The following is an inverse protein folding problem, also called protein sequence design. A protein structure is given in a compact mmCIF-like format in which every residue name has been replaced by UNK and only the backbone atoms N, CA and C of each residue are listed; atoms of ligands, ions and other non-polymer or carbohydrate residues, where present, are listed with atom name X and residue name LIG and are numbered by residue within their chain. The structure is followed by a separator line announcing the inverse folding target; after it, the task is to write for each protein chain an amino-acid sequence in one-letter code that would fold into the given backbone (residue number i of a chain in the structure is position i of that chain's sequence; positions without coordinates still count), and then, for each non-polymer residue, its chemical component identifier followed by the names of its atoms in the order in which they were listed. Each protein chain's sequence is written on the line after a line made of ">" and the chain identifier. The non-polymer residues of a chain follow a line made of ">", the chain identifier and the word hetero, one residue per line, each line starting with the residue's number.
data_IF_264239974902
#
_entry.id   IF_264239974902
#
_cell.length_a   1.000
_cell.length_b   1.000
_cell.length_c   1.000
_cell.angle_alpha   90.00
_cell.angle_beta   90.00
_cell.angle_gamma   90.00
#
_symmetry.space_group_name_H-M   'P 1'
#
loop_
_entity.id
_entity.type
_entity.pdbx_description
1 polymer ?
#
# COMPACT_ATOMS: atom_id res chain seq x y z
N UNK A 1 6.24 -5.45 50.30
CA UNK A 1 4.70 -5.32 49.62
C UNK A 1 3.90 -6.67 49.29
N UNK A 2 3.19 -6.57 50.26
CA UNK A 2 2.47 -8.04 49.96
C UNK A 2 1.62 -8.02 49.11
N UNK A 3 0.73 -8.99 48.62
CA UNK A 3 0.45 -8.80 47.29
C UNK A 3 -1.11 -8.60 48.08
N UNK A 4 -1.38 -8.42 49.12
CA UNK A 4 -2.84 -8.32 49.19
C UNK A 4 -2.92 -6.59 49.18
N UNK A 5 -1.97 -5.58 49.27
CA UNK A 5 -1.63 -4.41 48.53
C UNK A 5 -2.25 -4.03 47.41
N UNK A 6 -1.38 -5.16 46.43
CA UNK A 6 -1.94 -4.79 45.15
C UNK A 6 -2.84 -4.99 44.42
N UNK A 7 -4.23 -6.07 45.40
CA UNK A 7 -5.37 -6.41 44.66
C UNK A 7 -6.15 -4.89 45.20
N UNK A 8 -5.94 -4.44 46.62
CA UNK A 8 -6.45 -3.36 47.13
C UNK A 8 -6.49 -1.85 45.68
N UNK A 9 -5.32 -1.67 45.52
CA UNK A 9 -4.68 -0.84 45.04
C UNK A 9 -5.61 -1.01 43.20
N UNK A 10 -5.86 -2.22 42.84
CA UNK A 10 -6.35 -2.11 41.44
C UNK A 10 -7.75 -2.09 41.47
N UNK A 11 -8.64 -1.94 42.73
CA UNK A 11 -9.98 -2.63 43.05
C UNK A 11 -10.24 -0.78 43.28
N UNK A 12 -9.28 -0.19 43.84
CA UNK A 12 -9.35 1.09 43.83
C UNK A 12 -9.26 2.17 42.41
N UNK A 13 -8.74 1.51 41.57
CA UNK A 13 -8.96 2.08 40.40
C UNK A 13 -10.31 1.37 39.76
N UNK A 14 -10.57 0.78 39.57
CA UNK A 14 -11.54 0.14 38.98
C UNK A 14 -12.67 0.81 39.22
N UNK A 15 -13.14 1.07 40.54
CA UNK A 15 -13.76 1.93 41.17
C UNK A 15 -14.38 3.25 40.55
N UNK A 16 -13.13 3.94 40.93
CA UNK A 16 -12.65 5.12 39.99
C UNK A 16 -13.21 5.09 38.74
N UNK A 17 -12.92 4.12 37.69
CA UNK A 17 -13.42 4.21 36.34
C UNK A 17 -14.93 4.09 36.07
N UNK A 18 -15.35 3.41 37.17
CA UNK A 18 -17.41 3.18 37.03
C UNK A 18 -17.45 4.83 37.58
N UNK A 19 -17.11 5.59 38.53
CA UNK A 19 -17.58 6.45 38.71
C UNK A 19 -17.52 7.74 37.96
N UNK A 20 -16.24 7.82 36.53
CA UNK A 20 -16.51 8.76 36.20
C UNK A 20 -17.04 8.15 35.33
N UNK A 21 -17.17 6.93 34.55
CA UNK A 21 -18.51 6.40 33.35
C UNK A 21 -19.76 7.07 33.52
N UNK A 22 -19.90 6.80 35.44
CA UNK A 22 -21.46 7.07 35.31
C UNK A 22 -21.66 8.80 35.27
N UNK A 23 -20.46 9.34 35.60
CA UNK A 23 -20.53 10.74 36.01
C UNK A 23 -20.86 11.37 34.34
N UNK A 24 -20.13 11.04 33.45
CA UNK A 24 -20.27 11.03 31.90
C UNK A 24 -21.50 10.52 31.11
N UNK A 25 -22.33 9.77 31.86
CA UNK A 25 -23.45 9.06 31.31
C UNK A 25 -25.13 10.12 31.68
N UNK A 26 -24.62 10.57 33.10
CA UNK A 26 -25.72 11.31 33.68
C UNK A 26 -25.58 13.09 33.56
N UNK A 27 -24.38 13.42 32.85
CA UNK A 27 -24.16 14.46 31.99
C UNK A 27 -24.74 15.07 30.40
N UNK A 28 -25.33 13.60 29.96
CA UNK A 28 -26.19 14.22 28.63
C UNK A 28 -27.76 14.05 28.67
N UNK A 29 -28.65 13.87 29.65
CA UNK A 29 -29.92 14.28 29.70
C UNK A 29 -30.09 15.46 30.79
N UNK A 30 -30.36 16.42 29.50
CA UNK A 30 -30.53 18.07 29.95
C UNK A 30 -31.21 18.62 28.65
N UNK A 31 -32.94 18.12 29.26
CA UNK A 31 -33.84 18.93 28.51
C UNK A 31 -34.01 20.09 27.09
N UNK A 32 -35.12 19.38 26.55
CA UNK A 32 -35.74 20.35 24.97
C UNK A 32 -36.98 20.00 25.14
N UNK A 33 -37.86 20.90 25.49
CA UNK A 33 -39.23 20.73 25.38
C UNK A 33 -40.09 20.58 24.15
N UNK A 34 -41.10 19.95 24.43
CA UNK A 34 -42.02 19.68 23.38
C UNK A 34 -42.45 21.58 22.82
N UNK A 35 -43.06 21.08 21.62
CA UNK A 35 -43.79 21.87 20.86
C UNK A 35 -44.33 21.50 19.39
N UNK A 36 -45.38 20.78 19.84
CA UNK A 36 -46.76 20.53 18.72
C UNK A 36 -47.01 21.85 17.96
N UNK A 37 -47.06 21.95 16.90
CA UNK A 37 -47.93 22.89 16.02
C UNK A 37 -47.87 22.09 14.39
N UNK A 38 -49.08 21.64 14.24
CA UNK A 38 -49.62 20.93 13.17
C UNK A 38 -48.87 21.98 11.98
N UNK A 39 -48.46 21.77 10.82
CA UNK A 39 -48.77 22.68 9.54
C UNK A 39 -48.59 21.22 8.12
N UNK A 40 -49.16 21.19 7.08
CA UNK A 40 -49.93 20.94 6.12
C UNK A 40 -48.89 19.66 5.27
N UNK A 41 -49.07 19.30 4.25
CA UNK A 41 -48.09 18.34 3.00
C UNK A 41 -47.36 19.22 2.49
N UNK A 42 -46.55 18.99 2.28
CA UNK A 42 -45.64 18.46 1.10
C UNK A 42 -44.92 17.37 0.84
N UNK A 43 -45.44 16.63 -0.17
CA UNK A 43 -44.62 15.55 -0.17
C UNK A 43 -42.89 15.97 -1.23
N UNK A 44 -42.11 15.82 -0.04
CA UNK A 44 -40.43 16.45 -1.06
C UNK A 44 -40.42 14.43 -1.81
N UNK A 45 -39.71 15.26 -2.94
CA UNK A 45 -39.48 13.83 -4.48
C UNK A 45 -38.67 13.45 -3.19
N UNK A 46 -38.82 12.24 -3.08
CA UNK A 46 -37.59 11.01 -2.78
C UNK A 46 -36.90 10.84 -4.15
N UNK A 47 -35.85 11.68 -4.60
CA UNK A 47 -34.65 11.63 -5.28
C UNK A 47 -33.68 12.58 -4.88
N UNK A 48 -32.78 12.09 -3.70
CA UNK A 48 -31.50 12.64 -3.66
C UNK A 48 -30.88 11.10 -4.08
N UNK A 49 -30.53 10.87 -5.29
CA UNK A 49 -29.39 9.57 -5.27
C UNK A 49 -28.21 10.27 -4.75
N UNK A 50 -28.35 9.63 -3.91
CA UNK A 50 -26.63 9.64 -3.14
C UNK A 50 -26.02 9.83 -4.41
N UNK A 51 -24.51 11.07 -4.75
CA UNK A 51 -23.94 11.58 -5.46
C UNK A 51 -22.87 10.47 -5.33
N UNK A 52 -22.89 9.44 -6.54
CA UNK A 52 -21.99 8.16 -7.16
C UNK A 52 -21.06 8.74 -6.96
N UNK A 53 -20.19 7.58 -5.60
CA UNK A 53 -18.91 8.06 -5.06
C UNK A 53 -18.29 7.97 -6.31
N UNK A 54 -17.50 9.03 -6.68
CA UNK A 54 -16.40 8.83 -7.90
C UNK A 54 -15.28 8.26 -6.80
N UNK A 55 -14.70 6.95 -7.62
CA UNK A 55 -14.03 5.98 -7.29
C UNK A 55 -12.62 7.00 -6.67
N UNK A 56 -12.14 6.06 -5.96
CA UNK A 56 -10.15 6.71 -5.68
C UNK A 56 -9.56 5.80 -5.58
N UNK A 57 -8.38 6.01 -5.97
CA UNK A 57 -7.47 5.38 -5.88
C UNK A 57 -6.72 5.05 -4.59
N UNK A 58 -6.31 3.34 -3.75
CA UNK A 58 -6.57 3.48 -2.50
C UNK A 58 -5.49 2.71 -2.61
N UNK A 59 -4.43 2.25 -1.83
CA UNK A 59 -3.06 1.92 -1.48
C UNK A 59 -3.91 0.20 -0.80
N UNK A 60 -3.44 -0.89 -1.91
CA UNK A 60 -4.58 -2.40 -1.67
C UNK A 60 -3.35 -3.12 -1.26
N UNK A 61 -1.85 -3.05 -1.62
CA UNK A 61 -1.10 -3.53 -0.88
C UNK A 61 0.24 -2.80 -1.16
N UNK A 62 0.86 -3.11 0.16
CA UNK A 62 2.53 -2.45 -0.12
C UNK A 62 3.43 -2.88 0.67
N UNK A 63 4.68 -2.90 0.49
CA UNK A 63 5.86 -3.59 1.56
C UNK A 63 6.74 -2.27 1.61
N UNK A 64 7.77 -1.95 2.21
CA UNK A 64 8.36 -1.47 2.28
C UNK A 64 10.05 -1.96 2.00
N UNK A 65 10.72 -1.53 0.91
CA UNK A 65 12.33 -1.94 0.56
C UNK A 65 12.78 -1.75 1.74
N UNK A 66 13.59 -2.71 1.70
CA UNK A 66 14.44 -3.04 3.25
C UNK A 66 15.77 -2.84 2.84
N UNK A 67 16.47 -3.05 2.12
CA UNK A 67 17.48 -3.02 1.15
C UNK A 67 17.69 -3.36 -0.55
N UNK A 68 19.54 -3.18 -0.51
CA UNK A 68 19.54 -3.81 -1.68
C UNK A 68 20.25 -5.04 -1.49
N UNK A 69 19.39 -6.14 -2.54
CA UNK A 69 19.87 -7.37 -2.26
C UNK A 69 21.17 -8.06 -2.42
N UNK A 70 21.39 -8.86 -1.30
CA UNK A 70 22.66 -9.60 -0.99
C UNK A 70 23.28 -10.35 -2.54
N UNK A 71 24.40 -9.90 -3.48
CA UNK A 71 25.04 -10.88 -4.19
C UNK A 71 24.42 -9.94 -5.60
N UNK A 72 23.65 -9.49 -5.73
CA UNK A 72 22.57 -9.21 -6.91
C UNK A 72 23.67 -7.59 -7.21
N UNK A 73 24.83 -7.09 -6.78
CA UNK A 73 25.63 -5.86 -6.90
C UNK A 73 25.33 -5.75 -8.11
N UNK A 74 26.43 -6.63 -9.24
CA UNK A 74 26.61 -6.21 -10.42
C UNK A 74 26.18 -6.71 -11.76
N UNK A 75 24.80 -7.63 -11.22
CA UNK A 75 24.06 -8.49 -12.58
C UNK A 75 22.63 -8.51 -12.22
N UNK A 76 22.43 -8.02 -11.00
CA UNK A 76 21.04 -8.05 -10.47
C UNK A 76 20.25 -9.55 -10.90
N UNK A 77 19.46 -9.13 -11.33
CA UNK A 77 17.91 -10.07 -12.54
C UNK A 77 18.35 -9.96 -14.33
N UNK A 78 19.13 -9.83 -14.76
CA UNK A 78 19.14 -9.39 -16.43
C UNK A 78 18.90 -10.56 -16.62
N UNK A 79 18.33 -10.37 -17.68
CA UNK A 79 17.63 -11.75 -18.21
C UNK A 79 16.72 -12.60 -17.20
N UNK A 80 15.95 -12.49 -16.35
CA UNK A 80 15.41 -13.27 -16.05
C UNK A 80 14.05 -12.83 -15.55
N UNK A 81 12.85 -12.78 -15.74
CA UNK A 81 11.54 -12.33 -15.20
C UNK A 81 11.39 -12.86 -13.65
N UNK A 82 11.40 -12.05 -12.91
CA UNK A 82 10.50 -12.14 -11.74
C UNK A 82 9.26 -11.70 -11.46
N UNK A 83 8.74 -12.86 -10.80
CA UNK A 83 7.22 -12.81 -10.67
C UNK A 83 7.03 -12.83 -9.23
N UNK A 84 6.56 -11.87 -8.40
CA UNK A 84 6.11 -11.78 -7.35
C UNK A 84 4.60 -11.48 -7.29
N UNK A 85 4.45 -12.49 -5.69
CA UNK A 85 3.10 -12.69 -5.60
C UNK A 85 2.21 -11.69 -4.49
N UNK A 86 1.41 -10.69 -4.31
CA UNK A 86 1.18 -9.69 -3.43
C UNK A 86 -0.13 -10.09 -3.50
N UNK A 87 -0.71 -9.81 -1.72
CA UNK A 87 -1.80 -9.97 -1.17
C UNK A 87 -2.64 -8.54 -1.24
N UNK A 88 -3.55 -8.43 -1.84
CA UNK A 88 -4.32 -6.97 -1.96
C UNK A 88 -5.29 -7.27 -0.47
N UNK A 89 -5.73 -6.32 0.07
CA UNK A 89 -6.59 -6.03 0.81
C UNK A 89 -7.80 -5.52 0.97
N UNK A 90 -8.00 -4.78 -0.08
CA UNK A 90 -9.15 -4.12 -0.90
C UNK A 90 -9.27 -4.46 -2.62
N UNK A 91 -10.36 -4.34 -2.95
CA UNK A 91 -10.42 -4.51 -4.49
C UNK A 91 -10.57 -3.60 -5.25
N UNK A 92 -10.63 -3.40 -6.62
CA UNK A 92 -11.10 -2.29 -7.66
C UNK A 92 -11.00 -3.02 -9.00
N UNK A 93 -11.33 -1.84 -9.79
CA UNK A 93 -12.31 -1.73 -10.92
C UNK A 93 -10.62 -1.65 -12.22
N UNK A 94 -9.65 -1.46 -11.40
CA UNK A 94 -8.51 -1.31 -12.24
C UNK A 94 -7.37 -1.26 -11.30
N UNK A 95 -5.67 -1.62 -11.40
CA UNK A 95 -4.79 -1.16 -10.70
C UNK A 95 -4.01 -0.67 -11.38
N UNK A 96 -2.94 0.02 -10.48
CA UNK A 96 -1.16 0.30 -11.00
C UNK A 96 0.02 -0.51 -10.28
N UNK A 97 0.78 -0.29 -10.30
CA UNK A 97 2.09 -0.91 -9.41
C UNK A 97 3.16 0.08 -9.42
N UNK A 98 3.81 0.32 -8.17
CA UNK A 98 5.02 1.42 -7.75
C UNK A 98 6.19 0.22 -7.99
N UNK A 99 6.94 0.63 -8.76
CA UNK A 99 8.50 0.15 -9.07
C UNK A 99 9.49 1.10 -8.42
N UNK A 100 10.16 0.57 -7.99
CA UNK A 100 11.28 1.02 -7.32
C UNK A 100 13.14 0.79 -7.70
N UNK A 101 13.61 1.69 -7.83
CA UNK A 101 15.13 1.40 -7.91
C UNK A 101 15.80 2.08 -6.87
N UNK A 102 15.37 2.41 -5.55
CA UNK A 102 15.42 2.90 -4.23
C UNK A 102 17.35 2.07 -3.76
N UNK A 103 17.84 0.95 -4.45
CA UNK A 103 18.71 0.80 -3.57
C UNK A 103 19.74 0.63 -4.52
N UNK A 104 19.29 0.40 -5.86
CA UNK A 104 20.20 0.36 -6.99
C UNK A 104 20.95 1.47 -7.26
N UNK A 105 21.99 1.18 -7.58
CA UNK A 105 23.30 2.28 -8.11
C UNK A 105 23.14 2.42 -9.71
N UNK A 106 22.83 1.23 -10.22
CA UNK A 106 22.51 1.45 -11.18
C UNK A 106 21.52 2.01 -12.46
N UNK A 107 20.99 2.44 -13.57
CA UNK A 107 19.53 2.80 -13.97
C UNK A 107 19.15 1.21 -14.09
N UNK A 108 17.76 1.07 -13.59
CA UNK A 108 17.14 -0.15 -13.79
C UNK A 108 16.55 -0.07 -15.21
N UNK A 109 16.53 -0.74 -16.27
CA UNK A 109 15.71 -0.89 -17.38
C UNK A 109 15.06 -2.07 -17.26
N UNK A 110 13.75 -1.59 -17.01
CA UNK A 110 12.47 -2.83 -17.58
C UNK A 110 11.81 -2.70 -18.69
N UNK A 111 11.99 -3.99 -19.68
CA UNK A 111 11.55 -3.46 -20.66
C UNK A 111 10.07 -3.93 -20.72
N UNK A 112 10.10 -5.35 -19.78
CA UNK A 112 8.41 -5.93 -19.74
C UNK A 112 7.85 -5.78 -18.44
N UNK A 113 6.85 -5.39 -17.97
CA UNK A 113 6.23 -6.05 -17.00
C UNK A 113 4.69 -5.92 -16.93
N UNK A 114 4.17 -6.98 -16.33
CA UNK A 114 2.75 -7.29 -16.50
C UNK A 114 2.39 -7.33 -14.83
N UNK A 115 0.77 -7.37 -15.17
CA UNK A 115 -0.12 -8.05 -13.71
C UNK A 115 -1.05 -8.73 -14.21
N UNK A 116 -1.01 -9.91 -13.19
CA UNK A 116 -2.46 -11.07 -13.26
C UNK A 116 -2.98 -11.03 -12.00
N UNK A 117 -4.34 -11.93 -11.96
CA UNK A 117 -5.07 -12.88 -10.54
C UNK A 117 -4.18 -14.35 -10.53
N UNK A 118 -4.04 -14.66 -9.22
CA UNK A 118 -3.48 -16.04 -9.07
C UNK A 118 -4.93 -17.05 -9.55
N UNK A 119 -4.21 -17.99 -10.42
CA UNK A 119 -4.90 -18.97 -10.62
C UNK A 119 -5.35 -19.96 -9.22
N UNK A 120 -4.27 -19.80 -8.63
CA UNK A 120 -4.29 -20.53 -7.21
C UNK A 120 -3.76 -20.35 -6.45
N UNK A 121 -4.53 -20.79 -5.11
CA UNK A 121 -3.19 -20.25 -3.98
C UNK A 121 -1.82 -20.82 -4.25
N UNK A 122 -0.80 -19.46 -3.73
CA UNK A 122 0.71 -19.98 -3.75
C UNK A 122 1.34 -20.79 -5.22
N UNK A 123 0.40 -20.75 -6.55
CA UNK A 123 0.85 -21.13 -7.83
C UNK A 123 1.40 -19.93 -8.39
N UNK A 124 2.54 -19.92 -9.79
CA UNK A 124 2.99 -19.00 -10.21
C UNK A 124 1.69 -18.60 -11.65
N UNK A 125 1.13 -19.81 -12.01
CA UNK A 125 -0.16 -19.53 -13.01
C UNK A 125 -0.83 -18.32 -12.75
N UNK A 126 -0.95 -17.31 -13.65
CA UNK A 126 -1.99 -16.43 -14.04
C UNK A 126 -3.90 -17.12 -14.15
N UNK A 127 -4.65 -16.61 -13.59
CA UNK A 127 -6.05 -16.63 -13.92
C UNK A 127 -6.24 -16.41 -15.08
N UNK A 128 -6.83 -17.53 -16.49
CA UNK A 128 -6.85 -17.21 -17.39
C UNK A 128 -7.44 -16.02 -17.68
N UNK A 129 -7.52 -15.19 -18.70
CA UNK A 129 -7.97 -13.81 -19.09
C UNK A 129 -8.05 -12.29 -18.28
N UNK A 130 -7.22 -13.02 -17.50
CA UNK A 130 -6.76 -11.23 -16.08
C UNK A 130 -4.95 -11.15 -16.44
N UNK A 131 -4.23 -11.27 -17.01
CA UNK A 131 -3.29 -10.65 -17.79
C UNK A 131 -2.79 -9.48 -17.86
N UNK A 132 -2.29 -8.59 -17.47
CA UNK A 132 -2.32 -7.20 -18.46
C UNK A 132 -0.73 -6.70 -18.44
N UNK A 133 -0.52 -6.46 -19.81
CA UNK A 133 0.78 -5.71 -19.46
C UNK A 133 0.63 -4.37 -19.00
N UNK A 134 1.95 -3.90 -18.32
CA UNK A 134 2.11 -2.56 -17.58
C UNK A 134 2.77 -1.57 -18.36
N UNK A 135 2.10 -0.77 -18.60
CA UNK A 135 2.42 0.40 -19.08
C UNK A 135 3.24 1.46 -18.48
N UNK A 136 4.17 2.59 -18.72
CA UNK A 136 4.87 3.40 -18.07
C UNK A 136 4.86 5.21 -19.35
N UNK A 137 3.64 5.73 -19.02
CA UNK A 137 3.52 6.74 -19.86
C UNK A 137 2.99 6.39 -21.48
N UNK A 138 2.49 5.40 -21.22
CA UNK A 138 2.23 4.65 -22.58
C UNK A 138 2.67 3.84 -23.17
N UNK A 139 4.01 3.52 -22.80
CA UNK A 139 5.49 2.54 -22.98
C UNK A 139 5.45 1.69 -22.44
N UNK A 140 5.21 -0.02 -23.14
CA UNK A 140 6.08 -0.81 -22.55
C UNK A 140 7.07 -0.77 -21.73
N UNK A 141 8.17 -0.06 -21.83
CA UNK A 141 9.68 -0.04 -21.06
C UNK A 141 9.44 1.23 -20.35
N UNK A 142 10.20 1.41 -19.46
CA UNK A 142 11.02 2.19 -18.70
C UNK A 142 12.61 1.84 -17.91
N UNK A 143 12.89 3.33 -17.62
CA UNK A 143 14.34 3.08 -17.18
C UNK A 143 13.87 3.81 -15.79
N UNK A 144 14.45 3.52 -14.36
CA UNK A 144 14.14 3.68 -13.23
C UNK A 144 15.44 3.87 -12.69
N UNK A 145 15.86 5.46 -12.59
CA UNK A 145 17.36 6.12 -11.80
C UNK A 145 17.60 5.03 -10.66
N UNK A 146 18.51 4.86 -10.31
CA UNK A 146 19.06 4.77 -9.26
C UNK A 146 18.51 5.91 -7.76
N UNK A 147 17.77 5.43 -6.78
CA UNK A 147 17.08 5.72 -5.81
C UNK A 147 15.95 6.67 -6.28
N UNK A 148 15.18 6.42 -7.57
CA UNK A 148 14.13 6.50 -7.85
C UNK A 148 12.69 5.39 -7.92
N UNK A 149 11.50 5.72 -7.93
CA UNK A 149 10.57 5.24 -8.58
C UNK A 149 9.53 5.55 -9.23
N UNK A 150 9.11 4.52 -10.18
CA UNK A 150 7.55 4.91 -11.16
C UNK A 150 6.47 3.95 -10.54
N UNK A 151 5.28 4.63 -11.26
CA UNK A 151 4.04 4.24 -10.99
C UNK A 151 3.97 4.06 -12.53
N UNK A 152 3.27 2.48 -12.58
CA UNK A 152 2.64 1.82 -14.15
C UNK A 152 1.29 3.06 -14.13
N UNK A 153 1.15 3.31 -15.32
CA UNK A 153 -0.15 3.82 -16.04
C UNK A 153 -1.04 2.39 -14.99
N UNK A 154 -2.28 3.31 -15.38
CA UNK A 154 -3.30 2.21 -14.68
C UNK A 154 -4.07 1.36 -15.39
N UNK A 155 -4.69 0.41 -15.30
CA UNK A 155 -4.57 -0.87 -16.14
C UNK A 155 -6.10 -1.42 -15.69
N UNK A 156 -7.05 -1.88 -16.63
CA UNK A 156 -8.17 -2.25 -16.01
C UNK A 156 -7.88 -3.63 -16.26
N UNK A 157 -8.28 -4.32 -14.77
CA UNK A 157 -8.18 -5.65 -14.26
C UNK A 157 -8.92 -5.70 -12.79
N UNK A 158 -10.03 -6.11 -13.06
CA UNK A 158 -10.99 -6.35 -11.99
C UNK A 158 -10.11 -6.95 -10.47
N UNK A 159 -9.51 -6.35 -9.77
CA UNK A 159 -9.12 -7.44 -8.38
C UNK A 159 -10.45 -7.63 -7.05
N UNK A 160 -10.47 -8.71 -6.79
CA UNK A 160 -11.44 -9.02 -5.85
C UNK A 160 -10.70 -8.72 -4.43
N UNK A 161 -11.16 -8.55 -3.44
CA UNK A 161 -10.83 -8.14 -2.03
C UNK A 161 -10.38 -9.17 -1.55
N UNK A 162 -9.22 -9.33 -0.62
CA UNK A 162 -8.31 -10.15 -0.16
C UNK A 162 -7.52 -10.92 -1.39
N UNK A 163 -7.27 -10.49 -2.75
CA UNK A 163 -6.98 -11.40 -4.11
C UNK A 163 -5.63 -11.23 -3.54
N UNK A 164 -4.93 -12.30 -4.21
CA UNK A 164 -3.59 -12.48 -4.78
C UNK A 164 -3.32 -12.27 -6.03
N UNK A 165 -2.26 -11.32 -6.22
CA UNK A 165 -1.91 -10.83 -7.85
C UNK A 165 -0.71 -11.05 -8.03
N UNK A 166 -0.34 -11.56 -9.30
CA UNK A 166 0.83 -11.90 -9.84
C UNK A 166 1.67 -10.37 -10.46
N UNK A 167 2.65 -10.14 -9.79
CA UNK A 167 3.32 -8.90 -10.81
C UNK A 167 4.52 -9.39 -10.90
N UNK A 168 4.83 -9.38 -12.58
CA UNK A 168 6.03 -9.95 -13.30
C UNK A 168 7.01 -8.47 -14.22
N UNK A 169 8.26 -8.59 -13.52
CA UNK A 169 8.86 -7.37 -14.30
C UNK A 169 10.24 -8.46 -14.81
N UNK A 170 10.95 -7.75 -16.06
CA UNK A 170 11.66 -8.50 -16.72
C UNK A 170 12.77 -7.01 -17.01
N UNK A 171 14.01 -7.30 -16.74
CA UNK A 171 15.17 -6.78 -17.12
C UNK A 171 16.71 -7.59 -18.24
N UNK A 172 16.28 -6.98 -19.56
CA UNK A 172 17.17 -7.93 -20.34
C UNK A 172 18.97 -7.39 -19.55
N UNK A 173 19.03 -6.28 -19.41
CA UNK A 173 20.16 -5.23 -18.99
C UNK A 173 20.44 -5.76 -17.17
N UNK A 174 21.92 -5.69 -17.19
CA UNK A 174 22.85 -5.68 -15.86
C UNK A 174 22.05 -4.70 -14.98
N UNK A 175 21.82 -4.55 -13.69
CA UNK A 175 21.36 -3.45 -12.88
C UNK A 175 21.35 -4.18 -11.53
N UNK A 176 22.12 -3.14 -10.51
CA UNK A 176 21.73 -3.73 -9.28
C UNK A 176 22.76 -2.85 -8.02
N UNK A 177 22.65 -3.11 -7.13
CA UNK A 177 21.92 -3.89 -6.32
C UNK A 177 20.18 -3.94 -6.26
N UNK A 178 20.03 -5.23 -6.28
CA UNK A 178 18.07 -5.49 -6.87
C UNK A 178 17.56 -4.74 -5.14
N UNK A 179 16.75 -3.78 -5.21
CA UNK A 179 15.82 -3.32 -4.33
C UNK A 179 14.89 -4.38 -3.63
N UNK A 180 14.81 -4.62 -2.40
CA UNK A 180 14.10 -5.78 -2.02
C UNK A 180 13.25 -6.12 -0.48
N UNK A 181 12.36 -6.68 -0.08
CA UNK A 181 12.11 -6.56 0.95
C UNK A 181 12.22 -8.48 1.71
N UNK A 182 13.13 -8.61 2.05
CA UNK A 182 13.84 -10.02 2.42
C UNK A 182 12.79 -10.98 3.30
N UNK A 183 11.50 -10.21 3.73
CA UNK A 183 10.56 -11.36 4.81
C UNK A 183 9.17 -11.03 4.44
N UNK A 184 8.81 -11.22 2.73
CA UNK A 184 7.59 -11.38 2.25
C UNK A 184 6.65 -12.23 2.81
N UNK A 185 7.21 -13.40 3.47
CA UNK A 185 5.88 -14.37 3.80
C UNK A 185 5.20 -15.22 3.07
N UNK A 186 5.84 -14.59 1.80
CA UNK A 186 4.87 -14.70 0.57
C UNK A 186 6.25 -15.62 -0.04
N UNK A 187 5.39 -16.52 -1.29
CA UNK A 187 6.45 -17.64 -2.30
C UNK A 187 6.36 -16.88 -3.80
N UNK A 188 7.71 -16.23 -3.60
CA UNK A 188 7.09 -15.54 -5.30
C UNK A 188 8.00 -16.12 -6.06
N UNK A 189 8.37 -15.93 -7.39
CA UNK A 189 9.04 -16.75 -8.56
C UNK A 189 9.92 -16.11 -9.21
N UNK A 190 10.90 -17.10 -10.20
CA UNK A 190 11.81 -16.49 -10.53
C UNK A 190 11.89 -17.53 -12.09
N UNK A 191 11.99 -16.87 -13.30
CA UNK A 191 12.25 -17.44 -14.40
C UNK A 191 13.35 -17.18 -15.82
N UNK A 192 14.20 -18.11 -15.90
CA UNK A 192 14.67 -17.26 -17.20
C UNK A 192 14.23 -16.93 -18.37
N UNK A 193 14.55 -16.15 -18.57
CA UNK A 193 14.15 -15.36 -20.29
C UNK A 193 12.84 -13.97 -20.28
N UNK A 194 12.50 -13.29 -20.92
CA UNK A 194 11.36 -12.57 -20.92
C UNK A 194 10.00 -13.36 -20.59
N UNK A 195 9.20 -13.71 -19.45
CA UNK A 195 8.16 -14.29 -19.13
C UNK A 195 7.09 -13.31 -18.69
N UNK A 196 6.79 -12.68 -19.20
CA UNK A 196 5.65 -11.78 -18.67
C UNK A 196 4.38 -12.20 -18.84
N UNK A 197 4.43 -11.91 -20.00
CA UNK A 197 2.76 -12.82 -20.72
C UNK A 197 2.77 -14.49 -20.37
N UNK A 198 3.70 -14.99 -19.74
CA UNK A 198 3.24 -16.86 -19.39
C UNK A 198 2.56 -16.47 -18.19
N UNK A 199 0.83 -16.95 -18.88
CA UNK A 199 -0.21 -17.28 -18.29
C UNK A 199 -0.04 -18.66 -17.41
N UNK A 200 0.78 -19.57 -18.14
CA UNK A 200 0.80 -21.06 -17.22
C UNK A 200 1.45 -20.79 -16.29
N UNK A 201 2.77 -20.23 -16.31
CA UNK A 201 3.35 -20.03 -14.61
C UNK A 201 4.43 -21.26 -15.06
N UNK A 202 4.19 -21.81 -15.80
CA UNK A 202 5.09 -23.86 -16.07
C UNK A 202 7.17 -22.98 -16.22
N UNK A 203 7.28 -22.18 -16.71
CA UNK A 203 8.69 -21.54 -16.48
C UNK A 203 9.11 -21.11 -15.30
N UNK A 204 8.25 -20.58 -14.34
CA UNK A 204 8.65 -20.32 -12.85
C UNK A 204 8.84 -21.16 -12.11
N UNK A 205 10.20 -21.71 -12.32
CA UNK A 205 10.66 -23.21 -11.33
C UNK A 205 11.14 -22.76 -10.02
N UNK A 206 11.89 -21.60 -10.25
CA UNK A 206 12.28 -20.84 -8.98
C UNK A 206 11.80 -20.03 -8.15
N UNK A 207 11.37 -20.71 -6.61
CA UNK A 207 10.56 -20.09 -5.78
C UNK A 207 11.69 -19.19 -4.99
N UNK A 208 11.26 -17.85 -4.79
CA UNK A 208 12.04 -17.13 -3.60
C UNK A 208 10.69 -16.38 -2.08
N UNK A 209 11.41 -16.30 -1.83
CA UNK A 209 10.57 -15.91 -0.45
C UNK A 209 10.75 -14.09 -0.26
N UNK A 210 11.18 -13.09 -0.86
CA UNK A 210 10.91 -12.20 -1.37
C UNK A 210 10.28 -11.22 -2.15
N UNK A 211 10.21 -10.18 -2.11
CA UNK A 211 9.42 -9.46 -2.99
C UNK A 211 10.67 -8.29 -3.68
N UNK A 212 10.90 -8.20 -5.15
CA UNK A 212 11.75 -7.43 -5.66
C UNK A 212 10.78 -6.11 -6.47
N UNK A 213 11.82 -5.49 -6.40
CA UNK A 213 11.18 -3.81 -7.35
C UNK A 213 9.66 -3.45 -6.82
N UNK A 214 8.94 -4.38 -6.80
CA UNK A 214 7.55 -3.93 -6.07
C UNK A 214 7.55 -3.59 -5.02
N UNK A 215 7.02 -2.32 -4.87
CA UNK A 215 6.81 -1.73 -3.35
C UNK A 215 5.38 -1.26 -3.11
N UNK A 216 4.43 -0.96 -3.92
CA UNK A 216 3.37 -0.67 -3.96
C UNK A 216 2.41 -1.33 -4.72
N UNK A 217 0.79 -1.41 -4.90
CA UNK A 217 0.00 -1.97 -5.82
C UNK A 217 -1.48 -0.82 -5.31
N UNK A 218 -1.86 0.52 -6.26
CA UNK A 218 -3.27 0.91 -5.75
C UNK A 218 -4.11 0.13 -6.80
N UNK A 219 -5.14 0.49 -6.08
CA UNK A 219 -6.46 0.24 -6.86
C UNK A 219 -7.26 1.20 -6.83
N UNK A 220 -8.59 0.95 -8.10
CA UNK A 220 -9.39 2.16 -8.22
C UNK A 220 -10.52 1.49 -7.68
N UNK A 221 -11.03 2.40 -6.57
CA UNK A 221 -12.18 1.38 -5.54
C UNK A 221 -13.70 2.70 -5.48
N UNK A 222 -14.14 2.21 -5.96
CA UNK A 222 -15.90 2.95 -5.52
C UNK A 222 -16.17 2.57 -4.25
N UNK A 223 -15.69 1.31 -3.50
CA UNK A 223 -16.30 1.10 -2.08
C UNK A 223 -15.57 0.96 -1.15
N UNK A 224 -13.77 1.49 -1.52
CA UNK A 224 -13.23 1.74 -0.09
C UNK A 224 -13.26 2.80 0.30
N UNK A 225 -12.82 2.86 1.83
CA UNK A 225 -13.22 4.19 2.34
C UNK A 225 -11.34 4.69 2.68
N UNK A 226 -10.60 4.22 2.17
CA UNK A 226 -9.32 4.47 2.36
C UNK A 226 -8.29 3.62 2.77
N UNK A 227 -7.22 3.86 3.17
CA UNK A 227 -5.85 2.86 3.97
C UNK A 227 -5.60 3.23 4.94
N UNK A 228 -5.03 2.25 6.04
CA UNK A 228 -4.62 2.53 7.26
C UNK A 228 -3.49 1.63 6.93
N UNK A 229 -2.03 2.42 7.50
CA UNK A 229 -1.10 2.53 7.03
C UNK A 229 -0.44 1.59 8.03
N UNK A 230 0.20 0.21 8.70
CA UNK A 230 0.83 -0.32 9.63
C UNK A 230 2.63 -0.36 9.58
N UNK A 231 2.64 1.16 10.35
CA UNK A 231 4.52 0.96 10.44
C UNK A 231 4.73 0.33 11.39
N UNK A 232 5.59 -0.99 11.56
CA UNK A 232 6.11 -1.58 12.67
C UNK A 232 7.52 -2.33 12.27
N UNK A 233 7.71 -3.06 13.07
CA UNK A 233 9.00 -4.18 12.98
C UNK A 233 8.73 -5.33 13.12
N UNK A 234 9.49 -6.48 13.11
CA UNK A 234 8.98 -7.73 12.72
C UNK A 234 7.75 -8.42 13.53
N UNK A 235 7.02 -7.82 14.23
CA UNK A 235 5.77 -8.21 14.80
C UNK A 235 4.98 -7.74 13.31
N UNK A 236 5.21 -6.90 12.69
CA UNK A 236 4.59 -6.02 12.12
C UNK A 236 4.65 -6.90 10.57
N UNK A 237 5.96 -6.99 10.31
CA UNK A 237 6.79 -7.63 8.73
C UNK A 237 6.19 -9.10 8.75
N UNK A 238 5.46 -9.79 10.06
CA UNK A 238 4.83 -11.34 9.86
C UNK A 238 5.69 -12.08 10.39
N UNK A 239 6.58 -12.20 10.95
CA UNK A 239 7.74 -13.17 11.34
C UNK A 239 7.13 -14.05 12.27
N UNK A 240 7.55 -15.48 11.93
CA UNK A 240 6.69 -16.73 12.63
C UNK A 240 5.10 -16.48 11.72
N UNK A 241 4.57 -15.95 11.25
CA UNK A 241 3.64 -16.35 10.00
C UNK A 241 4.25 -17.21 8.97
N UNK A 242 2.93 -18.11 8.76
CA UNK A 242 3.27 -19.53 7.76
C UNK A 242 3.45 -18.99 6.38
N UNK A 243 4.52 -19.39 5.28
CA UNK A 243 4.94 -18.77 4.70
C UNK A 243 3.79 -19.05 3.51
N UNK A 244 3.63 -18.07 2.56
CA UNK A 244 2.32 -18.14 1.49
C UNK A 244 0.93 -18.71 1.85
N UNK A 245 0.63 -18.62 3.50
CA UNK A 245 -0.61 -18.77 3.94
C UNK A 245 -1.48 -17.45 4.11
N UNK A 246 -0.89 -15.94 3.65
CA UNK A 246 -1.93 -14.80 4.10
C UNK A 246 -2.30 -14.62 5.45
N UNK A 247 -1.31 -14.81 6.48
CA UNK A 247 -2.06 -14.77 7.93
C UNK A 247 -0.77 -14.36 8.92
N UNK A 248 -0.61 -13.08 8.42
CA UNK A 248 0.16 -11.97 8.98
C UNK A 248 -1.26 -11.22 9.95
N UNK A 249 -0.52 -10.83 11.07
CA UNK A 249 -1.68 -10.09 11.84
C UNK A 249 -2.53 -9.14 10.99
N UNK A 250 -1.81 -8.21 9.97
CA UNK A 250 -1.96 -7.22 9.08
C UNK A 250 -3.48 -7.95 8.29
N UNK A 251 -3.11 -8.67 7.56
CA UNK A 251 -3.43 -9.74 6.66
C UNK A 251 -5.37 -10.37 7.53
N UNK A 252 -5.16 -10.92 9.13
CA UNK A 252 -6.42 -11.56 9.59
C UNK A 252 -6.67 -9.88 10.03
N UNK A 253 -6.39 -8.64 10.18
CA UNK A 253 -7.05 -7.35 10.50
C UNK A 253 -7.82 -6.79 9.19
N UNK A 254 -7.62 -7.10 8.15
CA UNK A 254 -7.67 -6.63 6.83
C UNK A 254 -9.21 -7.44 6.65
N UNK A 255 -8.88 -8.83 6.95
CA UNK A 255 -10.03 -9.75 6.77
C UNK A 255 -11.48 -9.34 7.85
N UNK A 256 -10.98 -9.45 9.27
CA UNK A 256 -12.23 -8.81 10.30
C UNK A 256 -12.47 -7.51 10.04
N UNK A 257 -11.73 -6.14 9.34
CA UNK A 257 -12.47 -5.36 8.69
C UNK A 257 -13.36 -4.93 7.88
N UNK A 258 -13.43 -6.12 6.52
CA UNK A 258 -14.64 -6.45 5.74
C UNK A 258 -15.50 -7.14 6.24
N UNK A 259 -15.04 -8.17 7.47
CA UNK A 259 -16.03 -9.01 7.94
C UNK A 259 -17.28 -8.87 9.08
N UNK A 260 -16.66 -7.25 9.62
CA UNK A 260 -17.05 -6.64 10.88
C UNK A 260 -18.86 -6.16 10.26
N UNK A 261 -19.77 -6.05 11.11
CA UNK A 261 -21.35 -5.07 10.69
C UNK A 261 -20.84 -3.70 10.21
N UNK A 262 -21.06 -3.49 9.37
CA UNK A 262 -20.99 -2.26 9.26
C UNK A 262 -20.23 -1.60 7.92
N UNK A 263 -19.45 -2.63 7.48
CA UNK A 263 -18.44 -2.67 6.41
C UNK A 263 -17.37 -1.79 6.15
N UNK A 264 -16.18 -1.56 7.67
CA UNK A 264 -15.23 -1.06 7.27
C UNK A 264 -14.07 -0.79 6.34
N UNK A 265 -14.87 -0.87 5.08
CA UNK A 265 -13.85 -1.10 3.45
C UNK A 265 -12.24 -0.31 3.57
N UNK A 266 -11.89 -0.26 4.30
CA UNK A 266 -10.46 0.22 4.89
C UNK A 266 -9.61 -0.66 4.47
N UNK A 267 -8.68 -0.31 3.52
CA UNK A 267 -7.46 -1.54 2.88
C UNK A 267 -6.27 -1.31 4.21
N UNK A 268 -5.87 -2.21 4.52
CA UNK A 268 -4.62 -2.26 5.87
C UNK A 268 -3.05 -2.30 4.88
N UNK A 269 -2.48 -1.70 4.93
CA UNK A 269 -1.13 -1.39 4.01
C UNK A 269 -0.25 -1.85 5.38
N UNK A 270 0.53 -2.94 5.33
CA UNK A 270 1.30 -3.47 6.00
C UNK A 270 3.35 -2.89 5.39
N UNK A 271 3.64 -1.93 6.54
CA UNK A 271 4.71 -1.38 6.26
C UNK A 271 5.70 -1.67 7.55
N UNK A 272 5.75 -3.48 7.77
CA UNK A 272 6.71 -3.86 8.43
C UNK A 272 8.25 -4.02 8.21
N UNK A 273 8.99 -3.68 8.92
CA UNK A 273 10.69 -4.19 8.88
C UNK A 273 11.27 -4.96 9.67
N UNK A 274 11.48 -5.98 9.77
CA UNK A 274 12.42 -6.93 10.99
C UNK A 274 13.25 -6.36 11.34
N UNK A 275 13.24 -6.19 12.74
CA UNK A 275 14.45 -5.39 13.39
C UNK A 275 14.51 -3.95 12.99
N UNK A 276 13.47 -3.21 12.38
CA UNK A 276 13.10 -1.97 12.55
C UNK A 276 13.33 -1.01 13.84
N UNK A 277 13.81 0.08 13.89
CA UNK A 277 13.91 0.90 14.99
C UNK A 277 13.59 2.23 14.68
N UNK A 278 12.99 2.93 15.74
CA UNK A 278 12.55 4.42 15.45
C UNK A 278 12.94 5.19 14.71
N UNK A 279 14.18 5.46 15.43
CA UNK A 279 15.16 6.40 15.16
C UNK A 279 16.71 6.12 15.15
N UNK A 280 16.93 4.97 14.55
CA UNK A 280 18.13 4.40 14.00
C UNK A 280 18.48 3.46 12.86
N UNK A 281 19.03 4.17 12.02
CA UNK A 281 19.11 3.73 10.59
C UNK A 281 19.44 1.70 10.67
N UNK A 282 19.88 1.14 10.01
CA UNK A 282 20.98 0.28 9.42
C UNK A 282 22.16 0.86 8.73
N UNK A 283 22.71 0.06 8.53
CA UNK A 283 24.36 0.14 7.36
C UNK A 283 23.98 0.36 5.98
N UNK A 284 24.78 1.16 5.73
CA UNK A 284 25.22 1.45 4.22
C UNK A 284 24.68 2.48 3.94
N UNK A 285 24.24 3.02 1.99
CA UNK A 285 23.72 4.26 1.93
C UNK A 285 23.59 4.29 0.32
N UNK A 286 21.85 3.91 0.11
CA UNK A 286 20.92 4.18 1.63
C UNK A 286 20.78 3.17 2.21
N UNK A 287 20.76 3.56 3.59
CA UNK A 287 20.84 2.96 4.39
C UNK A 287 19.98 1.46 4.22
N UNK A 288 20.45 0.65 4.62
CA UNK A 288 19.14 -1.09 5.16
C UNK A 288 19.07 -0.77 6.05
N UNK A 289 17.80 -1.32 6.21
CA UNK A 289 16.46 -1.25 7.24
C UNK A 289 16.58 0.55 8.04
N UNK A 290 16.05 1.22 6.93
CA UNK A 290 16.07 2.61 7.60
C UNK A 290 15.13 3.01 8.74
N UNK A 291 15.21 3.78 9.75
CA UNK A 291 14.67 4.09 10.58
C UNK A 291 13.22 4.21 10.35
N UNK A 292 12.42 4.03 11.16
CA UNK A 292 11.03 4.32 10.95
C UNK A 292 10.63 6.44 10.83
N UNK A 293 11.49 6.51 11.89
CA UNK A 293 11.58 8.19 11.63
C UNK A 293 11.87 8.75 10.26
N UNK A 294 12.71 7.78 9.49
CA UNK A 294 13.38 8.45 7.99
C UNK A 294 12.59 7.75 6.52
N UNK A 295 12.05 7.00 6.92
CA UNK A 295 11.00 6.11 6.01
C UNK A 295 9.27 6.13 6.29
N UNK A 296 9.03 7.39 7.06
CA UNK A 296 7.55 7.47 7.77
C UNK A 296 6.69 8.49 6.43
N UNK A 297 7.49 8.92 6.07
CA UNK A 297 6.96 9.92 4.47
C UNK A 297 6.37 9.15 3.71
N UNK A 298 7.64 8.72 3.27
CA UNK A 298 7.68 7.64 2.29
C UNK A 298 6.33 6.20 2.32
N UNK A 299 6.64 5.59 3.72
CA UNK A 299 6.13 4.09 3.49
C UNK A 299 4.71 4.45 4.36
N UNK A 300 4.23 5.54 4.94
CA UNK A 300 2.90 5.65 5.55
C UNK A 300 2.31 6.91 4.86
N UNK A 301 3.04 8.24 4.70
CA UNK A 301 2.07 9.08 4.03
C UNK A 301 1.64 9.10 2.47
N UNK A 302 3.18 8.88 2.22
CA UNK A 302 2.70 8.81 0.79
C UNK A 302 1.80 7.85 0.03
N UNK A 303 1.17 7.24 0.97
CA UNK A 303 0.13 6.16 0.41
C UNK A 303 -0.89 6.44 0.08
N UNK A 304 -1.19 5.62 -1.55
CA UNK A 304 -2.87 6.55 -1.64
C UNK A 304 -4.27 5.76 -0.87
N UNK A 305 -5.09 6.97 -0.51
CA UNK A 305 -6.44 6.20 0.20
C UNK A 305 -6.13 6.71 1.72
N UNK A 306 -4.87 6.77 1.92
CA UNK A 306 -4.57 7.52 3.13
C UNK A 306 -5.36 8.91 3.77
N UNK A 307 -6.49 8.84 4.49
CA UNK A 307 -7.12 9.92 5.17
C UNK A 307 -6.39 11.07 5.31
N UNK A 308 -5.99 12.23 4.91
CA UNK A 308 -5.45 13.09 5.84
C UNK A 308 -6.67 13.71 6.99
N UNK A 309 -5.41 13.14 7.98
CA UNK A 309 -6.24 12.97 9.26
C UNK A 309 -6.05 15.11 9.21
N UNK A 310 -6.92 15.65 9.20
CA UNK A 310 -7.23 17.72 9.78
C UNK A 310 -6.37 17.27 10.88
N UNK A 311 -5.66 18.71 10.48
CA UNK A 311 -5.07 19.36 11.94
C UNK A 311 -5.53 20.45 11.72
N UNK A 312 -6.28 21.58 12.83
CA UNK A 312 -7.06 22.08 12.80
C UNK A 312 -5.86 23.48 13.47
N UNK A 313 -4.61 23.55 12.35
CA UNK A 313 -4.01 24.55 12.47
C UNK A 313 -2.63 24.12 11.63
N UNK A 314 -2.64 24.19 10.24
CA UNK A 314 -1.02 24.46 10.30
C UNK A 314 -1.49 24.88 8.32
N UNK A 315 -1.54 26.41 7.88
CA UNK A 315 -2.05 27.27 7.12
C UNK A 315 -0.89 26.98 5.97
N UNK A 316 -1.75 26.05 5.07
CA UNK A 316 -0.61 26.39 3.52
C UNK A 316 0.38 25.08 3.21
N UNK A 317 -0.30 24.29 2.51
CA UNK A 317 0.62 23.33 1.12
C UNK A 317 -0.27 23.36 0.50
N UNK A 318 -0.61 23.89 -0.75
CA UNK A 318 -0.86 23.41 -1.16
C UNK A 318 -0.06 22.94 -2.71
N UNK A 319 -0.63 21.89 -3.21
CA UNK A 319 -0.08 21.05 -3.90
C UNK A 319 -0.08 21.58 -5.06
N UNK A 320 0.46 21.99 -5.90
CA UNK A 320 0.25 22.91 -7.60
C UNK A 320 0.46 22.06 -8.25
N UNK A 321 -0.56 21.45 -9.14
CA UNK A 321 -0.84 20.69 -10.32
C UNK A 321 0.67 21.74 -11.50
N UNK A 322 1.91 21.53 -11.56
CA UNK A 322 2.64 22.09 -12.47
C UNK A 322 2.36 21.63 -14.03
N UNK A 323 1.43 22.15 -14.58
CA UNK A 323 0.93 22.15 -16.27
C UNK A 323 2.36 22.53 -16.45
N UNK A 324 3.06 22.00 -17.14
CA UNK A 324 4.29 22.66 -18.32
C UNK A 324 3.84 23.29 -19.69
N UNK A 325 3.24 24.49 -19.73
CA UNK A 325 3.25 24.72 -20.75
C UNK A 325 4.31 25.96 -20.77
N UNK A 326 4.89 26.40 -21.84
CA UNK A 326 5.99 27.14 -22.65
C UNK A 326 5.34 28.28 -22.63
N UNK A 327 5.57 29.73 -22.11
CA UNK A 327 5.41 30.90 -22.85
C UNK A 327 5.73 30.62 -24.30
N UNK A 328 5.34 31.86 -25.22
CA UNK A 328 5.85 31.78 -26.75
C UNK A 328 6.77 32.82 -26.70
N UNK A 329 7.45 32.58 -27.73
CA UNK A 329 8.56 33.39 -27.71
C UNK A 329 8.23 34.73 -28.21
N UNK A 330 8.23 35.70 -28.27
CA UNK A 330 8.12 37.54 -29.16
C UNK A 330 9.18 38.47 -28.53
N UNK A 331 9.81 39.19 -29.28
CA UNK A 331 10.91 40.09 -29.46
C UNK A 331 10.21 41.52 -29.10
N UNK A 332 10.96 42.34 -28.40
CA UNK A 332 10.78 43.56 -28.21
C UNK A 332 12.03 44.17 -27.99
N UNK A 333 12.21 45.38 -28.87
CA UNK A 333 13.78 46.05 -29.24
C UNK A 333 13.19 47.55 -28.45
N UNK A 334 14.26 48.02 -27.55
CA UNK A 334 15.01 49.34 -26.99
C UNK A 334 14.33 50.05 -26.27
N UNK A 335 15.19 50.45 -25.72
CA UNK A 335 15.52 52.13 -25.13
C UNK A 335 16.19 51.80 -23.22
N UNK A 336 17.36 52.63 -23.01
CA UNK A 336 18.06 53.33 -23.15
C UNK A 336 19.45 53.08 -23.20
#
# INVERSE_FOLDING_TARGET
>A
MTKRHGYALLAALAAIVVLISAAIYLGVTGTGARNESADQGARTPRSSAAPASSGSWVAAWSASPVGGEPGTELRGYAGQSIRNVVHTHTGGSSARVTLSNLYGQQPLNLTRASVALTAAPNNPSAAPGTLRALTFDGRSDVVIPPGEQRVSDAVRIRVPDGADLLITTFSPTPSGPVTYHPHARQISYVARGERTDDESGAAYTQQSPFWRYVTAVDVYSNESQGAVVVLGDSLTDGITSTMGANRRWTDVLAQRMRDEPGNLDLSVVNQGISGNRLLSDGLGRPAGNPSGLNRFERDALSRSGCAEWWSPSASTTSCATRTTTPPPRSPTVCAT
#
